data_IF_753330444277
#
_entry.id   IF_753330444277
#
_cell.length_a   1.000
_cell.length_b   1.000
_cell.length_c   1.000
_cell.angle_alpha   90.00
_cell.angle_beta   90.00
_cell.angle_gamma   90.00
#
_symmetry.space_group_name_H-M   'P 1'
#
loop_
_entity.id
_entity.type
_entity.pdbx_description
1 polymer ?
#
# COMPACT_ATOMS: atom_id res chain seq x y z
N UNK A 1 -45.85 -18.79 16.09
CA UNK A 1 -44.93 -18.76 16.45
C UNK A 1 -43.54 -18.77 15.61
N UNK A 2 -43.49 -17.27 14.59
CA UNK A 2 -42.61 -17.64 13.77
C UNK A 2 -41.82 -16.22 13.01
N UNK A 3 -42.35 -15.42 13.81
CA UNK A 3 -42.19 -13.99 13.45
C UNK A 3 -40.84 -13.55 14.36
N UNK A 4 -40.27 -14.49 15.15
CA UNK A 4 -39.60 -14.22 16.33
C UNK A 4 -37.98 -14.58 15.54
N UNK A 5 -37.90 -15.26 14.77
CA UNK A 5 -37.11 -16.12 13.55
C UNK A 5 -36.47 -14.95 12.76
N UNK A 6 -37.02 -13.91 12.05
CA UNK A 6 -36.70 -12.82 11.19
C UNK A 6 -35.60 -11.64 11.70
N UNK A 7 -36.20 -11.49 13.59
CA UNK A 7 -35.30 -10.54 13.84
C UNK A 7 -33.69 -10.79 13.89
N UNK A 8 -33.45 -12.27 14.19
CA UNK A 8 -32.18 -13.05 14.98
C UNK A 8 -31.02 -12.68 13.79
N UNK A 9 -31.33 -11.94 12.36
CA UNK A 9 -30.39 -11.15 11.64
C UNK A 9 -29.87 -10.42 11.14
N UNK A 10 -31.00 -9.33 12.09
CA UNK A 10 -30.24 -7.85 12.54
C UNK A 10 -29.09 -7.65 13.29
N UNK A 11 -28.69 -8.61 14.17
CA UNK A 11 -27.57 -8.70 15.00
C UNK A 11 -26.22 -9.12 15.01
N UNK A 12 -25.89 -9.61 13.20
CA UNK A 12 -24.49 -9.92 13.20
C UNK A 12 -23.77 -8.14 13.40
N UNK A 13 -22.99 -8.75 13.87
CA UNK A 13 -21.86 -7.44 14.11
C UNK A 13 -21.62 -7.15 12.69
N UNK A 14 -22.00 -5.83 12.58
CA UNK A 14 -21.71 -4.85 10.99
C UNK A 14 -19.88 -5.35 10.97
N UNK A 15 -19.43 -6.32 10.51
CA UNK A 15 -18.21 -6.20 10.00
C UNK A 15 -17.36 -5.02 9.51
N UNK A 16 -17.48 -3.74 10.51
CA UNK A 16 -17.09 -2.36 10.19
C UNK A 16 -15.74 -2.51 9.77
N UNK A 17 -15.51 -2.55 8.35
CA UNK A 17 -14.55 -2.06 8.07
C UNK A 17 -14.05 -1.32 8.25
N UNK A 18 -12.54 -0.72 9.07
CA UNK A 18 -12.07 0.97 9.23
C UNK A 18 -11.78 1.23 7.78
N UNK A 19 -12.72 2.71 7.46
CA UNK A 19 -12.53 3.02 6.24
C UNK A 19 -10.90 3.67 6.05
N UNK A 20 -9.86 4.05 7.14
CA UNK A 20 -8.92 3.91 7.01
C UNK A 20 -7.78 2.64 6.54
N UNK A 21 -8.48 1.35 7.00
CA UNK A 21 -7.73 0.15 6.49
C UNK A 21 -8.20 0.07 4.86
N UNK A 22 -9.31 0.20 4.91
CA UNK A 22 -9.38 0.03 3.42
C UNK A 22 -9.16 1.11 2.39
N UNK A 23 -8.94 2.16 2.86
CA UNK A 23 -8.07 3.40 2.06
C UNK A 23 -6.51 2.95 1.70
N UNK A 24 -6.08 2.52 3.14
CA UNK A 24 -4.58 1.99 3.23
C UNK A 24 -4.66 0.59 2.24
N UNK A 25 -5.61 -0.35 2.11
CA UNK A 25 -5.21 -0.93 1.05
C UNK A 25 -5.87 -0.96 -0.59
N UNK A 26 -6.60 0.02 -0.56
CA UNK A 26 -6.65 0.25 -1.81
C UNK A 26 -5.49 0.76 -2.79
N UNK A 27 -4.66 2.01 -1.90
CA UNK A 27 -3.42 2.67 -1.91
C UNK A 27 -2.33 1.75 -2.08
N UNK A 28 -2.18 0.66 -1.49
CA UNK A 28 -1.34 -0.44 -1.29
C UNK A 28 -1.20 -1.10 -2.61
N UNK A 29 -2.53 -1.62 -3.07
CA UNK A 29 -3.09 -2.38 -4.63
C UNK A 29 -2.51 -1.80 -5.38
N UNK A 30 -3.30 0.15 -5.84
CA UNK A 30 -2.88 0.84 -6.43
C UNK A 30 -1.24 0.87 -6.91
N UNK A 31 -0.46 1.27 -6.08
CA UNK A 31 1.10 1.19 -6.16
C UNK A 31 1.98 0.18 -6.26
N UNK A 32 1.13 -1.61 -6.14
CA UNK A 32 1.76 -2.54 -5.96
C UNK A 32 1.35 -2.64 -8.14
N UNK A 33 0.04 -1.88 -8.40
CA UNK A 33 -0.23 -2.52 -10.29
C UNK A 33 0.35 -0.87 -10.65
N UNK A 34 0.97 0.29 -10.25
CA UNK A 34 1.85 0.89 -10.60
C UNK A 34 3.10 0.59 -10.63
N UNK A 35 3.54 -0.15 -10.18
CA UNK A 35 4.96 -0.63 -9.65
C UNK A 35 5.87 -0.60 -10.88
N UNK A 36 5.75 -1.63 -11.80
CA UNK A 36 6.48 -1.91 -13.47
C UNK A 36 6.71 -0.20 -13.97
N UNK A 37 5.90 0.60 -13.49
CA UNK A 37 5.67 1.77 -14.36
C UNK A 37 6.82 3.07 -13.69
N UNK A 38 6.44 3.04 -12.44
CA UNK A 38 8.12 3.36 -11.32
C UNK A 38 8.86 2.71 -11.87
N UNK A 39 9.10 1.42 -11.71
CA UNK A 39 10.71 1.14 -11.72
C UNK A 39 11.23 1.51 -13.19
N UNK A 40 10.39 1.40 -14.36
CA UNK A 40 11.16 1.69 -15.12
C UNK A 40 11.22 3.43 -16.04
N UNK A 41 10.48 4.30 -14.94
CA UNK A 41 10.92 5.23 -14.53
C UNK A 41 12.38 6.23 -13.92
N UNK A 42 12.32 5.27 -12.92
CA UNK A 42 13.51 5.34 -11.94
C UNK A 42 14.52 5.24 -12.70
N UNK A 43 14.45 3.85 -13.03
CA UNK A 43 15.85 3.29 -14.00
C UNK A 43 15.97 3.92 -15.03
N UNK A 44 14.92 4.50 -16.05
CA UNK A 44 15.26 5.79 -16.79
C UNK A 44 15.51 7.17 -16.55
N UNK A 45 15.42 7.49 -15.77
CA UNK A 45 15.60 8.82 -14.60
C UNK A 45 17.06 8.45 -14.18
N UNK A 46 18.06 7.41 -13.31
CA UNK A 46 19.00 6.90 -13.22
C UNK A 46 20.16 6.10 -14.55
N UNK A 47 19.79 6.20 -15.49
CA UNK A 47 20.06 5.62 -16.36
C UNK A 47 21.06 3.82 -16.08
N UNK A 48 20.40 3.47 -14.70
CA UNK A 48 20.61 2.21 -14.66
C UNK A 48 19.99 2.05 -13.22
N UNK A 49 19.87 0.24 -12.94
CA UNK A 49 18.63 -0.29 -12.38
C UNK A 49 19.03 0.24 -10.57
N UNK A 50 17.69 0.92 -10.52
CA UNK A 50 17.76 1.52 -8.94
C UNK A 50 16.52 0.16 -8.13
N UNK A 51 16.92 0.62 -7.01
CA UNK A 51 15.88 -0.29 -5.90
C UNK A 51 15.14 0.86 -5.03
N UNK A 52 13.83 0.45 -4.61
CA UNK A 52 13.24 1.34 -4.13
C UNK A 52 12.18 0.11 -3.26
N UNK A 53 11.48 1.03 -2.20
CA UNK A 53 10.51 -0.03 -1.23
C UNK A 53 9.32 0.70 -1.77
N UNK A 54 8.28 -0.04 -2.17
CA UNK A 54 6.57 0.50 -1.94
C UNK A 54 6.52 0.93 -0.59
N UNK A 55 6.54 0.34 0.76
CA UNK A 55 5.96 0.48 1.79
C UNK A 55 6.54 1.94 2.33
N UNK A 56 7.33 3.00 1.51
CA UNK A 56 8.24 4.08 1.49
C UNK A 56 7.50 5.22 0.24
N UNK A 57 7.15 4.50 -0.62
CA UNK A 57 6.04 4.97 -1.60
C UNK A 57 5.22 6.32 -1.23
N UNK A 58 4.92 7.38 -1.68
CA UNK A 58 4.02 8.51 -1.33
C UNK A 58 3.01 8.60 -2.59
N UNK A 59 1.73 8.26 -2.81
CA UNK A 59 0.54 8.89 -3.77
C UNK A 59 0.58 10.03 -3.32
N UNK A 60 1.30 11.57 -3.94
CA UNK A 60 0.85 12.62 -3.89
C UNK A 60 -0.61 13.56 -4.61
N UNK A 61 -0.25 13.10 -5.73
CA UNK A 61 -1.88 13.15 -6.24
C UNK A 61 -2.36 12.15 -7.24
N UNK A 62 -3.75 12.15 -7.68
CA UNK A 62 -4.20 11.55 -8.91
C UNK A 62 -5.12 12.45 -8.93
N UNK A 63 -5.04 12.60 -10.61
CA UNK A 63 -6.09 13.72 -11.13
C UNK A 63 -6.38 12.70 -12.42
N UNK A 64 -7.95 12.88 -13.18
CA UNK A 64 -8.62 12.78 -13.74
C UNK A 64 -8.38 13.73 -15.08
N UNK A 65 -7.99 12.69 -15.93
CA UNK A 65 -8.00 13.46 -17.22
C UNK A 65 -8.65 13.97 -17.82
N UNK A 66 -9.99 13.64 -17.67
CA UNK A 66 -11.10 13.93 -18.10
C UNK A 66 -12.40 13.54 -16.92
N UNK A 67 -13.23 14.51 -16.99
CA UNK A 67 -14.66 14.39 -16.29
C UNK A 67 -15.48 12.72 -17.05
N UNK A 68 -15.72 12.08 -16.00
CA UNK A 68 -16.32 10.60 -16.56
C UNK A 68 -15.18 9.86 -17.24
N UNK A 69 -14.48 10.36 -17.96
CA UNK A 69 -13.56 9.09 -18.44
C UNK A 69 -12.36 8.55 -17.18
N UNK A 70 -12.23 6.89 -17.44
CA UNK A 70 -11.16 6.18 -16.99
C UNK A 70 -9.63 6.87 -17.07
N UNK A 71 -9.28 8.20 -17.74
CA UNK A 71 -7.88 8.01 -17.54
C UNK A 71 -7.33 8.88 -16.47
N UNK A 72 -6.11 8.64 -15.83
CA UNK A 72 -5.73 9.50 -14.57
C UNK A 72 -4.47 9.48 -14.87
N UNK A 73 -3.98 10.57 -14.36
CA UNK A 73 -2.36 11.33 -14.33
C UNK A 73 -2.54 10.64 -12.28
N UNK A 74 -1.09 9.76 -12.21
CA UNK A 74 -0.72 9.89 -10.77
C UNK A 74 0.02 10.10 -10.74
N UNK A 75 0.88 10.94 -10.02
CA UNK A 75 2.02 11.31 -9.37
C UNK A 75 2.43 10.52 -8.20
N UNK A 76 3.51 9.75 -8.12
CA UNK A 76 3.65 9.09 -7.21
C UNK A 76 5.30 9.30 -6.76
N UNK A 77 5.95 9.42 -5.56
CA UNK A 77 7.09 9.95 -5.14
C UNK A 77 7.73 8.39 -4.26
N UNK A 78 8.63 8.46 -4.59
CA UNK A 78 10.04 7.25 -4.25
C UNK A 78 10.98 7.66 -3.47
N UNK A 79 11.54 6.96 -2.84
CA UNK A 79 13.13 7.34 -2.36
C UNK A 79 13.80 5.88 -2.74
N UNK A 80 14.56 6.23 -3.49
CA UNK A 80 16.15 5.11 -4.42
C UNK A 80 17.12 5.04 -3.04
N UNK A 81 17.37 4.25 -3.39
CA UNK A 81 18.90 3.58 -2.77
C UNK A 81 19.72 2.77 -3.74
N UNK A 82 20.98 2.13 -3.19
CA UNK A 82 22.22 1.53 -3.90
C UNK A 82 22.63 0.31 -2.88
N UNK A 83 22.61 -0.91 -3.49
CA UNK A 83 23.05 -1.82 -2.42
C UNK A 83 21.96 -2.64 -1.82
N UNK A 84 22.19 -3.86 -1.18
CA UNK A 84 20.99 -4.61 -0.44
C UNK A 84 20.19 -3.51 1.32
N UNK A 85 18.89 -3.68 0.72
CA UNK A 85 17.66 -3.20 1.74
C UNK A 85 18.51 -4.15 2.84
N UNK A 86 19.10 -3.69 4.14
CA UNK A 86 18.87 -4.58 5.25
C UNK A 86 17.92 -3.89 5.62
N UNK A 87 16.43 -4.61 6.20
CA UNK A 87 15.70 -4.15 7.17
C UNK A 87 15.95 -4.93 8.93
N UNK A 88 16.99 -3.73 9.27
CA UNK A 88 17.29 -4.28 10.70
C UNK A 88 16.31 -4.58 11.74
N UNK A 89 14.90 -4.86 10.78
CA UNK A 89 13.91 -4.68 11.93
C UNK A 89 13.43 -6.50 12.68
N UNK A 90 14.87 -7.30 12.72
CA UNK A 90 15.05 -9.02 13.02
C UNK A 90 15.92 -8.71 14.06
N UNK A 91 16.61 -8.06 14.56
CA UNK A 91 17.74 -8.05 15.80
C UNK A 91 16.88 -7.30 16.81
N UNK A 92 15.95 -7.32 17.58
CA UNK A 92 15.95 -7.08 19.22
C UNK A 92 14.87 -7.83 20.18
N UNK A 93 15.35 -9.56 19.97
CA UNK A 93 14.75 -10.06 20.96
C UNK A 93 15.46 -11.76 20.73
N UNK A 94 16.12 -11.71 21.54
CA UNK A 94 16.85 -12.82 22.39
C UNK A 94 18.47 -12.40 21.82
N UNK A 95 19.19 -11.85 22.54
CA UNK A 95 20.60 -12.40 23.30
C UNK A 95 20.60 -12.05 24.94
N UNK A 96 21.06 -13.25 24.44
CA UNK A 96 21.43 -13.97 26.66
C UNK A 96 22.51 -12.99 27.21
N UNK A 97 22.65 -12.38 28.08
CA UNK A 97 23.67 -11.84 28.21
C UNK A 97 25.13 -12.86 29.18
N UNK A 98 26.10 -12.21 28.68
CA UNK A 98 27.44 -12.88 29.38
C UNK A 98 28.25 -12.06 29.77
N UNK A 99 28.27 -11.50 31.09
CA UNK A 99 28.98 -10.41 31.83
C UNK A 99 29.10 -11.75 32.86
#
# INVERSE_FOLDING_TARGET
>A
MVTLLMCSLLLAPGVRADPEEKEQLCKDALLTALNPAIQNAVNGYFGSPRQYGLYDAEIIKIERVQKGGFLFNVTVKVKTFVGPHTNTRIKDKNQPGTH
#
